data_IF_203700360325
#
_entry.id   IF_203700360325
#
_cell.length_a   1.000
_cell.length_b   1.000
_cell.length_c   1.000
_cell.angle_alpha   90.00
_cell.angle_beta   90.00
_cell.angle_gamma   90.00
#
_symmetry.space_group_name_H-M   'P 1'
#
loop_
_entity.id
_entity.type
_entity.pdbx_description
1 polymer ?
#
# COMPACT_ATOMS: atom_id res chain seq x y z
N UNK A 1 -7.26 -3.97 -21.20
CA UNK A 1 -6.41 -3.52 -20.57
C UNK A 1 -6.90 -3.76 -18.97
N UNK A 2 -6.12 -4.51 -18.13
CA UNK A 2 -7.14 -4.80 -17.21
C UNK A 2 -6.93 -3.17 -16.06
N UNK A 3 -8.23 -3.33 -15.65
CA UNK A 3 -8.35 -1.69 -14.20
C UNK A 3 -7.25 -2.12 -13.11
N UNK A 4 -6.37 -0.83 -13.45
CA UNK A 4 -5.49 -1.08 -12.32
C UNK A 4 -6.17 -0.51 -11.32
N UNK A 5 -5.98 -0.85 -9.98
CA UNK A 5 -6.35 -0.29 -8.73
C UNK A 5 -5.30 1.31 -8.49
N UNK A 6 -6.25 2.41 -8.56
CA UNK A 6 -5.40 3.57 -8.54
C UNK A 6 -5.86 3.81 -6.97
N UNK A 7 -4.91 4.84 -6.06
CA UNK A 7 -5.43 5.09 -4.77
C UNK A 7 -5.02 6.73 -5.13
N UNK A 8 -6.28 7.67 -4.64
CA UNK A 8 -6.47 8.65 -4.73
C UNK A 8 -5.40 9.48 -3.54
N UNK A 9 -4.32 10.35 -3.84
CA UNK A 9 -3.06 10.87 -3.14
C UNK A 9 -3.65 12.01 -1.67
N UNK A 10 -4.59 11.23 -1.04
CA UNK A 10 -5.01 12.16 0.27
C UNK A 10 -4.15 11.50 1.37
N UNK A 11 -2.67 10.47 1.46
CA UNK A 11 -1.84 10.52 2.04
C UNK A 11 -0.51 10.63 1.19
N UNK A 12 0.34 11.46 1.19
CA UNK A 12 1.78 11.00 0.55
C UNK A 12 2.93 9.71 1.01
N UNK A 13 2.93 9.21 -0.05
CA UNK A 13 3.85 8.00 0.42
C UNK A 13 4.66 7.64 1.58
N UNK A 14 5.33 8.69 2.13
CA UNK A 14 6.07 8.99 2.95
C UNK A 14 5.27 8.75 4.84
N UNK A 15 3.75 9.26 4.37
CA UNK A 15 3.17 9.21 5.19
C UNK A 15 2.94 7.72 5.43
N UNK A 16 1.97 7.19 4.19
CA UNK A 16 1.93 5.43 4.08
C UNK A 16 3.29 4.80 4.67
N UNK A 17 4.33 4.75 4.39
CA UNK A 17 5.23 4.50 4.87
C UNK A 17 5.55 4.71 6.42
N UNK A 18 5.35 5.43 7.03
CA UNK A 18 5.47 5.85 8.53
C UNK A 18 4.36 5.32 9.39
N UNK A 19 3.29 5.06 8.31
CA UNK A 19 1.66 4.31 9.43
C UNK A 19 2.05 2.62 9.13
N UNK A 20 2.55 2.35 7.96
CA UNK A 20 2.71 0.88 7.97
C UNK A 20 4.02 0.49 8.97
N UNK A 21 5.42 1.18 9.18
CA UNK A 21 6.08 0.80 10.01
C UNK A 21 5.84 1.54 11.71
N UNK A 22 4.96 2.07 11.74
CA UNK A 22 4.08 2.15 13.37
C UNK A 22 3.26 1.33 13.42
N UNK A 23 2.15 0.89 12.59
CA UNK A 23 1.26 -0.17 12.82
C UNK A 23 1.49 -1.20 13.49
N UNK A 24 1.01 -1.08 14.98
CA UNK A 24 1.29 -2.43 15.92
C UNK A 24 0.05 -4.01 15.93
N UNK A 25 -0.84 -3.12 15.14
CA UNK A 25 -2.23 -4.33 14.62
C UNK A 25 -1.56 -4.88 13.00
N UNK A 26 -1.53 -6.23 13.50
CA UNK A 26 -0.82 -6.63 11.88
C UNK A 26 -1.32 -6.66 10.58
N UNK A 27 -3.13 -6.71 11.00
CA UNK A 27 -4.47 -6.38 10.07
C UNK A 27 -3.74 -5.03 9.58
N UNK A 28 -3.99 -4.09 10.44
CA UNK A 28 -3.42 -2.39 9.82
C UNK A 28 -1.96 -2.22 9.02
N UNK A 29 -0.89 -2.76 9.95
CA UNK A 29 0.00 -3.04 9.20
C UNK A 29 -0.13 -3.30 7.98
N UNK A 30 -0.68 -4.50 7.36
CA UNK A 30 -0.84 -5.48 6.00
C UNK A 30 -1.28 -4.69 5.14
N UNK A 31 -2.82 -3.75 5.79
CA UNK A 31 -3.25 -2.73 4.86
C UNK A 31 -2.58 -1.61 4.16
N UNK A 32 -1.82 -1.18 5.46
CA UNK A 32 -1.14 0.13 5.26
C UNK A 32 0.20 -0.35 4.26
N UNK A 33 1.10 -1.48 4.21
CA UNK A 33 1.47 -1.76 3.21
C UNK A 33 1.36 -2.30 1.81
N UNK A 34 -0.25 -2.64 1.35
CA UNK A 34 -0.78 -3.08 0.04
C UNK A 34 -0.98 -1.41 -0.15
N UNK A 35 -1.57 -0.45 0.34
CA UNK A 35 -1.95 0.74 0.13
C UNK A 35 -0.56 2.08 -0.37
N UNK A 36 0.47 1.42 0.56
CA UNK A 36 1.73 1.82 0.44
C UNK A 36 2.35 1.77 -1.04
N UNK A 37 2.30 0.44 -1.46
CA UNK A 37 2.89 -0.44 -2.79
C UNK A 37 1.89 0.43 -4.00
N UNK A 38 0.75 0.30 -3.55
CA UNK A 38 -0.20 0.42 -4.31
C UNK A 38 0.22 2.38 -4.85
N UNK A 39 0.13 2.93 -3.68
CA UNK A 39 0.36 4.51 -4.35
C UNK A 39 2.36 5.04 -4.82
N UNK A 40 2.80 3.74 -4.41
CA UNK A 40 4.07 3.47 -5.71
C UNK A 40 3.90 3.52 -6.76
N UNK A 41 2.84 2.85 -7.43
CA UNK A 41 2.34 2.26 -8.98
C UNK A 41 3.01 1.10 -9.02
N UNK A 42 2.83 0.21 -7.77
CA UNK A 42 3.24 -1.35 -7.88
C UNK A 42 1.86 -1.85 -8.45
N UNK A 43 1.96 -2.99 -9.23
CA UNK A 43 0.61 -3.61 -9.39
C UNK A 43 -0.09 -4.82 -8.79
N UNK A 44 -1.09 -4.97 -8.71
CA UNK A 44 -1.76 -6.14 -7.53
C UNK A 44 -1.37 -7.45 -7.57
N UNK A 45 -0.37 -7.64 -8.93
CA UNK A 45 0.06 -8.95 -9.09
C UNK A 45 1.52 -9.25 -7.93
N UNK A 46 2.26 -7.92 -8.42
CA UNK A 46 3.64 -7.54 -7.62
C UNK A 46 3.33 -7.88 -6.56
N UNK A 47 2.11 -6.76 -5.31
CA UNK A 47 1.83 -6.52 -4.56
C UNK A 47 1.59 -8.20 -3.83
N UNK A 48 0.71 -9.00 -4.33
CA UNK A 48 0.26 -10.58 -4.02
C UNK A 48 1.16 -11.27 -4.09
N UNK A 49 2.82 -11.52 -4.54
CA UNK A 49 3.64 -12.21 -4.60
C UNK A 49 4.52 -11.32 -3.21
N UNK A 50 4.52 -9.93 -2.88
CA UNK A 50 5.46 -9.67 -1.38
C UNK A 50 4.47 -9.74 -0.01
N UNK A 51 3.42 -9.69 -0.32
CA UNK A 51 2.86 -9.59 0.96
C UNK A 51 1.87 -11.67 1.41
#
# INVERSE_FOLDING_TARGET
MPKRISIEPHLSIGELEQRYRQGKDPIERSHYQIIWLLAQGRTSEEIAVMT
#
